data_IF_032960669541
#
_entry.id   IF_032960669541
#
_cell.length_a   1.000
_cell.length_b   1.000
_cell.length_c   1.000
_cell.angle_alpha   90.00
_cell.angle_beta   90.00
_cell.angle_gamma   90.00
#
_symmetry.space_group_name_H-M   'P 1'
#
loop_
_entity.id
_entity.type
_entity.pdbx_description
1 polymer ?
#
# COMPACT_ATOMS: atom_id res chain seq x y z
N UNK A 1 -25.45 -5.57 4.07
CA UNK A 1 -24.45 -5.87 3.09
C UNK A 1 -23.74 -7.27 4.17
N UNK A 2 -24.61 -8.34 3.43
CA UNK A 2 -24.51 -9.60 4.77
C UNK A 2 -22.73 -10.42 4.10
N UNK A 3 -21.76 -10.50 4.94
CA UNK A 3 -20.66 -10.73 4.31
C UNK A 3 -20.98 -12.39 4.58
N UNK A 4 -19.94 -12.80 2.67
CA UNK A 4 -20.38 -14.66 3.00
C UNK A 4 -19.46 -14.56 3.70
N UNK A 5 -18.80 -15.95 4.43
CA UNK A 5 -17.74 -16.71 4.82
C UNK A 5 -16.71 -16.55 4.37
N UNK A 6 -17.02 -16.99 2.90
CA UNK A 6 -15.65 -16.75 1.47
C UNK A 6 -15.30 -15.37 1.61
N UNK A 7 -16.01 -14.74 1.84
CA UNK A 7 -15.62 -12.99 1.78
C UNK A 7 -14.56 -12.75 3.29
N UNK A 8 -15.12 -13.18 4.07
CA UNK A 8 -14.35 -13.05 5.30
C UNK A 8 -13.18 -13.55 4.83
N UNK A 9 -12.85 -14.92 5.08
CA UNK A 9 -11.54 -15.72 4.63
C UNK A 9 -10.99 -15.11 4.09
N UNK A 10 -11.02 -15.19 2.59
CA UNK A 10 -10.52 -13.74 1.63
C UNK A 10 -9.82 -12.23 2.16
N UNK A 11 -10.66 -11.64 2.49
CA UNK A 11 -9.48 -10.35 3.10
C UNK A 11 -9.29 -11.00 4.50
N UNK A 12 -8.96 -12.15 5.55
CA UNK A 12 -8.26 -12.22 6.19
C UNK A 12 -7.01 -12.80 5.61
N UNK A 13 -7.08 -13.80 4.53
CA UNK A 13 -5.96 -14.56 3.93
C UNK A 13 -5.22 -13.12 3.56
N UNK A 14 -5.73 -11.90 2.75
CA UNK A 14 -5.16 -10.92 2.15
C UNK A 14 -4.48 -9.90 3.16
N UNK A 15 -5.05 -9.79 4.25
CA UNK A 15 -4.64 -9.22 5.52
C UNK A 15 -2.99 -9.86 6.30
N UNK A 16 -3.41 -11.11 6.10
CA UNK A 16 -2.07 -11.59 7.20
C UNK A 16 -0.90 -11.82 5.96
N UNK A 17 -1.28 -11.95 4.76
CA UNK A 17 -0.32 -11.59 3.18
C UNK A 17 0.09 -10.51 3.84
N UNK A 18 -0.24 -9.49 3.50
CA UNK A 18 -0.15 -7.94 3.21
C UNK A 18 0.81 -7.55 4.43
N UNK A 19 -0.13 -7.92 5.40
CA UNK A 19 0.70 -7.58 7.14
C UNK A 19 2.52 -8.18 7.02
N UNK A 20 2.89 -9.80 6.51
CA UNK A 20 3.71 -10.24 6.59
C UNK A 20 4.52 -9.47 5.45
N UNK A 21 4.10 -8.75 4.08
CA UNK A 21 4.96 -8.81 3.36
C UNK A 21 5.18 -7.20 3.98
N UNK A 22 4.52 -6.28 4.42
CA UNK A 22 4.62 -5.41 5.03
C UNK A 22 6.14 -4.87 6.20
N UNK A 23 5.76 -5.81 6.97
CA UNK A 23 6.68 -6.10 7.88
C UNK A 23 8.13 -6.77 6.99
N UNK A 24 8.23 -7.46 6.52
CA UNK A 24 9.20 -8.18 5.62
C UNK A 24 10.32 -7.19 4.51
N UNK A 25 9.52 -6.13 3.62
CA UNK A 25 9.85 -5.00 2.69
C UNK A 25 9.61 -3.64 3.29
N UNK A 26 8.78 -3.34 4.35
CA UNK A 26 8.67 -1.98 4.04
C UNK A 26 7.50 -1.27 3.71
N UNK A 27 7.19 -1.68 2.40
CA UNK A 27 6.46 -1.39 1.67
C UNK A 27 5.11 -1.22 1.96
N UNK A 28 4.61 -1.40 2.81
CA UNK A 28 2.99 -1.00 3.41
C UNK A 28 1.69 -1.85 3.22
N UNK A 29 2.44 -2.68 2.34
CA UNK A 29 1.53 -4.15 2.19
C UNK A 29 0.56 -3.70 0.38
N UNK A 30 0.22 -2.65 0.39
CA UNK A 30 -0.63 -1.98 -0.67
C UNK A 30 -0.41 -2.80 -2.24
N UNK A 31 1.16 -2.94 -2.43
CA UNK A 31 1.23 -3.98 -3.60
C UNK A 31 0.60 -4.55 -3.78
N UNK A 32 0.31 -5.54 -2.03
CA UNK A 32 -0.32 -7.19 -2.64
C UNK A 32 -2.22 -6.61 -2.46
N UNK A 33 -2.19 -5.78 -1.53
CA UNK A 33 -4.08 -5.62 -1.36
C UNK A 33 -4.59 -5.35 -2.72
N UNK A 34 -3.89 -4.08 -3.08
CA UNK A 34 -4.63 -3.69 -4.20
C UNK A 34 -5.03 -3.97 -5.18
N UNK A 35 -4.13 -5.34 -5.90
CA UNK A 35 -4.68 -6.46 -6.96
C UNK A 35 -5.28 -7.53 -6.33
N UNK A 36 -5.00 -7.98 -4.81
CA UNK A 36 -5.83 -8.65 -4.26
C UNK A 36 -7.60 -8.17 -4.68
N UNK A 37 -7.93 -6.90 -4.26
CA UNK A 37 -8.83 -6.51 -3.70
C UNK A 37 -9.83 -6.44 -5.10
N UNK A 38 -9.02 -5.93 -6.31
CA UNK A 38 -9.83 -5.88 -7.52
C UNK A 38 -9.93 -7.25 -7.95
N UNK A 39 -8.96 -8.46 -8.28
CA UNK A 39 -8.65 -9.20 -9.13
C UNK A 39 -9.44 -10.40 -8.27
N UNK A 40 -9.13 -10.14 -7.39
CA UNK A 40 -10.36 -11.47 -6.14
C UNK A 40 -11.34 -11.14 -5.51
N UNK A 41 -11.80 -9.83 -5.29
CA UNK A 41 -12.86 -9.13 -4.53
C UNK A 41 -13.94 -8.57 -5.70
N UNK A 42 -13.27 -7.99 -6.66
CA UNK A 42 -13.59 -7.63 -7.32
C UNK A 42 -14.16 -6.37 -7.26
N UNK A 43 -13.32 -5.29 -6.69
CA UNK A 43 -13.84 -3.98 -6.16
C UNK A 43 -13.27 -3.37 -7.32
N UNK A 44 -14.25 -2.25 -7.34
CA UNK A 44 -13.66 -0.90 -8.74
C UNK A 44 -11.92 -0.21 -8.10
N UNK A 45 -11.15 0.49 -8.95
CA UNK A 45 -9.97 0.80 -8.17
C UNK A 45 -10.12 1.77 -7.18
N UNK A 46 -10.62 2.59 -7.77
CA UNK A 46 -10.53 3.68 -6.07
C UNK A 46 -11.00 3.17 -4.84
N UNK A 47 -12.36 2.13 -5.10
CA UNK A 47 -12.48 1.51 -3.69
C UNK A 47 -11.16 0.61 -3.40
N UNK A 48 -10.83 -0.18 -3.98
CA UNK A 48 -9.63 -1.16 -3.79
C UNK A 48 -8.53 -0.33 -3.20
N UNK A 49 -7.81 1.18 -4.16
CA UNK A 49 -7.21 1.74 -3.12
C UNK A 49 -7.36 2.17 -2.15
N UNK A 50 -8.35 3.56 -1.83
CA UNK A 50 -9.36 4.06 -0.54
C UNK A 50 -9.22 3.10 0.51
N UNK A 51 -9.55 1.59 0.53
CA UNK A 51 -9.36 0.93 1.04
C UNK A 51 -8.25 0.11 1.94
N UNK A 52 -7.31 0.20 0.74
CA UNK A 52 -5.83 -0.25 1.25
C UNK A 52 -5.21 1.44 2.03
N UNK A 53 -5.61 2.41 1.53
CA UNK A 53 -5.16 3.35 2.11
C UNK A 53 -5.50 3.40 3.91
N UNK A 54 -6.88 3.14 4.43
CA UNK A 54 -7.02 3.18 5.13
C UNK A 54 -7.00 2.18 6.21
N UNK A 55 -5.89 0.82 5.77
CA UNK A 55 -5.08 -0.02 6.08
C UNK A 55 -4.13 0.15 6.36
N UNK A 56 -3.30 1.09 5.89
CA UNK A 56 -1.54 1.37 5.72
C UNK A 56 -2.04 2.41 7.30
N UNK A 57 -2.42 3.34 7.02
CA UNK A 57 -2.52 5.03 7.71
C UNK A 57 -2.05 4.25 9.73
N UNK A 58 -2.60 3.92 10.04
CA UNK A 58 -2.68 2.75 11.16
C UNK A 58 -3.25 2.30 11.54
N UNK A 59 -3.05 0.74 11.95
CA UNK A 59 -2.09 0.19 12.34
C UNK A 59 -1.24 -0.52 12.35
N UNK A 60 -1.20 -1.20 10.58
CA UNK A 60 0.27 -2.19 10.44
C UNK A 60 1.61 -1.27 10.18
N UNK A 61 1.49 -0.36 9.93
CA UNK A 61 2.99 0.49 9.59
C UNK A 61 3.93 0.78 11.29
N UNK A 62 2.83 0.80 12.53
CA UNK A 62 3.08 1.11 13.58
C UNK A 62 4.42 0.23 14.19
N UNK A 63 3.42 -1.24 14.12
CA UNK A 63 4.64 -2.52 14.89
C UNK A 63 6.10 -2.38 13.86
N UNK A 64 6.17 -2.22 13.18
CA UNK A 64 7.16 -2.56 12.33
C UNK A 64 8.01 -1.44 12.00
N UNK A 65 8.02 -0.33 12.29
CA UNK A 65 8.33 0.90 12.23
C UNK A 65 8.94 0.98 14.04
N UNK A 66 8.34 0.09 14.77
CA UNK A 66 8.81 -0.05 15.85
C UNK A 66 10.17 -0.82 16.09
N UNK A 67 9.73 -2.24 15.84
CA UNK A 67 10.74 -3.15 16.12
C UNK A 67 11.96 -2.38 15.29
N UNK A 68 12.07 -1.83 13.59
CA UNK A 68 13.05 -1.09 13.09
C UNK A 68 13.82 -0.06 13.90
N UNK A 69 12.91 0.86 14.85
CA UNK A 69 13.28 2.02 15.78
C UNK A 69 13.92 1.20 16.76
N UNK A 70 13.60 0.11 17.26
CA UNK A 70 13.89 -0.59 18.30
C UNK A 70 15.51 -1.33 18.10
N UNK A 71 15.90 -2.04 16.62
CA UNK A 71 16.91 -1.88 15.85
C UNK A 71 18.16 -1.00 15.69
N UNK A 72 17.53 0.19 16.35
CA UNK A 72 18.18 1.62 15.57
C UNK A 72 18.43 1.59 14.05
N UNK A 73 17.64 1.21 13.16
CA UNK A 73 17.60 1.61 11.99
C UNK A 73 16.86 2.70 11.26
N UNK A 74 16.15 3.64 12.34
CA UNK A 74 15.45 4.82 11.78
C UNK A 74 15.89 6.05 11.78
N UNK A 75 16.08 6.83 10.86
CA UNK A 75 16.01 8.02 11.39
C UNK A 75 15.51 9.10 11.31
N UNK A 76 15.35 9.18 12.32
CA UNK A 76 14.31 10.40 12.98
C UNK A 76 14.06 11.56 11.90
N UNK A 77 15.29 12.53 11.93
CA UNK A 77 15.42 13.48 11.24
C UNK A 77 14.44 13.44 10.16
N UNK A 78 14.99 12.18 9.28
CA UNK A 78 14.60 12.22 7.70
C UNK A 78 13.21 11.55 7.60
N UNK A 79 13.11 10.52 8.62
CA UNK A 79 11.53 10.26 8.85
C UNK A 79 10.46 11.86 9.06
N UNK A 80 10.91 12.89 9.94
CA UNK A 80 9.91 14.09 10.03
C UNK A 80 10.03 14.77 8.50
N UNK A 81 11.04 14.95 8.22
CA UNK A 81 11.27 15.64 6.75
C UNK A 81 10.55 15.11 5.60
N UNK A 82 10.39 13.71 5.03
CA UNK A 82 9.30 12.51 4.41
C UNK A 82 7.97 12.58 5.19
N UNK A 83 8.04 12.83 6.21
CA UNK A 83 6.29 12.89 6.72
C UNK A 83 6.09 14.29 6.08
N UNK A 84 6.23 15.52 6.33
CA UNK A 84 5.64 16.25 6.09
C UNK A 84 5.88 16.88 4.53
N UNK A 85 6.53 16.20 3.45
CA UNK A 85 6.50 16.01 1.95
C UNK A 85 5.69 15.12 1.78
N UNK A 86 5.66 14.52 2.57
CA UNK A 86 4.72 13.12 2.06
C UNK A 86 3.46 13.40 2.19
N UNK A 87 2.46 14.08 3.47
CA UNK A 87 1.64 15.10 3.75
C UNK A 87 1.17 15.81 2.64
N UNK A 88 1.93 16.65 2.02
CA UNK A 88 1.61 18.00 0.93
C UNK A 88 1.57 16.80 -0.23
N UNK A 89 2.51 15.83 -1.57
CA UNK A 89 2.12 15.06 -2.07
C UNK A 89 1.23 14.49 -1.99
N UNK A 90 0.61 13.59 -0.61
CA UNK A 90 -0.65 12.93 -0.81
C UNK A 90 -1.94 13.71 -1.31
N UNK A 91 -1.90 15.01 -0.20
CA UNK A 91 -3.02 15.86 -0.67
C UNK A 91 -3.04 16.51 -2.10
N UNK A 92 -2.08 16.37 -3.22
CA UNK A 92 -1.66 16.61 -4.60
C UNK A 92 -2.57 15.41 -5.37
N UNK A 93 -1.82 14.69 -4.98
CA UNK A 93 -1.78 13.21 -5.21
C UNK A 93 -3.04 12.28 -5.43
N UNK A 94 -3.73 12.72 -4.22
CA UNK A 94 -4.81 11.58 -4.33
C UNK A 94 -6.21 12.74 -4.68
N UNK A 95 -6.39 14.06 -4.90
CA UNK A 95 -6.89 14.75 -5.58
C UNK A 95 -7.09 14.39 -7.28
N UNK A 96 -5.92 14.48 -7.40
CA UNK A 96 -5.92 14.29 -9.05
C UNK A 96 -6.37 12.49 -9.17
N UNK A 97 -5.60 11.40 -8.41
CA UNK A 97 -6.23 10.11 -8.57
C UNK A 97 -7.27 9.51 -8.46
N UNK A 98 -8.57 10.48 -7.80
CA UNK A 98 -9.83 10.30 -7.87
C UNK A 98 -10.73 11.06 -8.93
N UNK A 99 -10.04 11.70 -10.17
CA UNK A 99 -10.23 12.08 -10.60
C UNK A 99 -10.23 11.92 -12.51
N UNK A 100 -8.83 10.69 -11.92
CA UNK A 100 -8.59 9.84 -13.32
C UNK A 100 -9.41 8.90 -13.35
N UNK A 101 -9.43 8.53 -15.01
CA UNK A 101 -10.05 7.52 -15.07
C UNK A 101 -9.69 6.26 -14.41
N UNK A 102 -10.40 5.01 -13.91
CA UNK A 102 -10.14 3.52 -13.37
C UNK A 102 -8.78 2.95 -14.31
N UNK A 103 -8.99 2.78 -15.48
CA UNK A 103 -8.06 2.31 -16.34
C UNK A 103 -6.69 3.20 -16.18
N UNK A 104 -6.86 4.53 -16.40
CA UNK A 104 -5.58 5.23 -16.56
C UNK A 104 -5.18 5.02 -14.88
N UNK A 105 -5.66 4.61 -13.94
CA UNK A 105 -5.07 5.24 -12.45
C UNK A 105 -4.03 3.26 -12.48
N UNK A 106 -4.87 2.13 -12.95
CA UNK A 106 -4.58 1.12 -13.35
C UNK A 106 -2.93 0.91 -13.95
N UNK A 107 -2.89 1.76 -15.24
CA UNK A 107 -2.19 1.61 -15.60
C UNK A 107 -0.73 2.27 -14.94
N UNK A 108 -0.78 3.60 -14.49
CA UNK A 108 0.30 4.22 -13.83
C UNK A 108 0.25 3.52 -12.62
N UNK A 109 -0.31 2.82 -12.36
CA UNK A 109 0.17 1.46 -11.40
C UNK A 109 0.69 0.68 -11.50
N UNK A 110 0.69 -0.25 -12.58
CA UNK A 110 1.01 -1.15 -13.29
C UNK A 110 2.95 -0.47 -13.47
N UNK A 111 3.16 0.50 -14.59
CA UNK A 111 3.94 0.76 -14.76
C UNK A 111 5.00 0.98 -14.17
N UNK A 112 4.57 1.85 -12.66
CA UNK A 112 5.16 2.20 -11.46
C UNK A 112 5.60 0.68 -10.90
N UNK A 113 5.20 -0.03 -10.57
CA UNK A 113 5.72 -1.72 -10.29
C UNK A 113 6.74 -2.59 -11.01
N UNK A 114 6.61 -2.20 -12.32
CA UNK A 114 7.22 -2.42 -13.52
C UNK A 114 9.16 -2.18 -13.48
N UNK A 115 8.68 -0.60 -13.04
CA UNK A 115 10.08 0.11 -13.01
C UNK A 115 10.14 -0.46 -11.85
N UNK A 116 9.72 -0.10 -10.73
CA UNK A 116 10.61 -0.82 -9.53
C UNK A 116 11.35 -1.90 -9.68
N UNK A 117 10.56 -3.45 -10.01
CA UNK A 117 10.91 -4.29 -10.14
C UNK A 117 12.30 -4.42 -11.43
N UNK A 118 12.13 -4.07 -12.68
CA UNK A 118 13.27 -3.16 -13.11
C UNK A 118 14.68 -2.79 -12.66
N UNK A 119 14.23 -1.72 -11.35
CA UNK A 119 15.55 -0.82 -11.33
C UNK A 119 15.94 -2.33 -10.40
N UNK A 120 15.18 -2.57 -9.56
CA UNK A 120 15.49 -3.97 -8.58
C UNK A 120 16.61 -5.01 -8.55
N UNK A 121 16.25 -5.53 -10.40
CA UNK A 121 16.56 -6.63 -10.86
C UNK A 121 18.18 -6.25 -11.92
N UNK A 122 18.09 -4.49 -12.01
CA UNK A 122 19.36 -4.37 -13.18
C UNK A 122 20.17 -3.33 -12.04
N UNK A 123 19.80 -3.02 -10.78
CA UNK A 123 20.61 -2.58 -9.76
C UNK A 123 21.81 -3.55 -9.72
N UNK A 124 22.92 -3.24 -9.52
CA UNK A 124 24.15 -3.67 -9.23
C UNK A 124 24.01 -4.05 -7.43
#
# INVERSE_FOLDING_TARGET
>A
MNMSVTTLLLLLLIGVVAGFMSGLLGIGGAIIMVPALIYVLKFPQHMAQGTSLVVMLPPISIIAAYNYWKAGQVNIKFSIILIIAFILGTIFGSNLAITLPQATLKKIFAILLLLVAGKMLLSK
#
